data_IF_337745390751
#
_entry.id   IF_337745390751
#
_cell.length_a   1.000
_cell.length_b   1.000
_cell.length_c   1.000
_cell.angle_alpha   90.00
_cell.angle_beta   90.00
_cell.angle_gamma   90.00
#
_symmetry.space_group_name_H-M   'P 1'
#
loop_
_entity.id
_entity.type
_entity.pdbx_description
1 polymer ?
#
# COMPACT_ATOMS: atom_id res chain seq x y z
N UNK A 1 17.73 -49.68 -17.27
CA UNK A 1 17.92 -47.96 -16.44
C UNK A 1 17.77 -47.02 -17.44
N UNK A 2 16.79 -46.50 -17.34
CA UNK A 2 16.53 -45.11 -18.06
C UNK A 2 16.37 -43.85 -17.21
N UNK A 3 17.92 -43.14 -17.18
CA UNK A 3 17.31 -42.27 -16.46
C UNK A 3 16.86 -40.80 -17.57
N UNK A 4 15.43 -40.42 -16.80
CA UNK A 4 15.04 -39.69 -17.37
C UNK A 4 15.69 -38.19 -17.07
N UNK A 5 16.34 -37.22 -18.33
CA UNK A 5 17.04 -35.96 -18.25
C UNK A 5 15.77 -34.99 -17.89
N UNK A 6 15.38 -34.43 -17.20
CA UNK A 6 14.40 -33.04 -16.61
C UNK A 6 15.45 -32.37 -17.08
N UNK A 7 15.12 -31.69 -18.43
CA UNK A 7 15.11 -30.43 -19.16
C UNK A 7 14.97 -29.21 -18.41
N UNK A 8 15.66 -28.24 -18.09
CA UNK A 8 15.68 -26.91 -17.43
C UNK A 8 15.65 -26.16 -18.55
N UNK A 9 14.18 -25.68 -18.50
CA UNK A 9 14.13 -24.74 -19.98
C UNK A 9 14.05 -23.66 -19.01
N UNK A 10 15.75 -23.05 -19.24
CA UNK A 10 15.75 -21.57 -19.08
C UNK A 10 15.22 -20.81 -20.27
N UNK A 11 13.53 -20.46 -19.67
CA UNK A 11 13.35 -18.82 -20.57
C UNK A 11 14.19 -17.98 -20.58
N UNK A 12 15.44 -17.46 -20.74
CA UNK A 12 15.80 -16.43 -21.37
C UNK A 12 15.74 -16.95 -22.60
N UNK A 13 14.42 -15.97 -23.22
CA UNK A 13 14.23 -15.11 -24.50
C UNK A 13 14.72 -13.98 -24.31
N UNK A 14 16.20 -13.67 -24.51
CA UNK A 14 16.13 -12.28 -25.25
C UNK A 14 15.54 -11.48 -26.15
N UNK A 15 14.40 -10.87 -25.36
CA UNK A 15 13.20 -10.37 -25.85
C UNK A 15 13.88 -9.22 -26.75
N UNK A 16 14.00 -9.10 -28.21
CA UNK A 16 14.46 -7.72 -28.97
C UNK A 16 14.11 -6.70 -28.49
N UNK A 17 15.27 -6.12 -28.48
CA UNK A 17 15.30 -4.44 -27.99
C UNK A 17 14.19 -3.27 -29.12
N UNK A 18 13.00 -3.65 -28.89
CA UNK A 18 12.00 -2.90 -29.59
C UNK A 18 11.68 -2.27 -29.15
N UNK A 19 12.58 -0.69 -28.92
CA UNK A 19 12.23 0.45 -28.14
C UNK A 19 11.69 1.06 -28.68
N UNK A 20 10.84 0.93 -29.94
CA UNK A 20 10.12 1.86 -31.07
C UNK A 20 8.63 1.79 -30.87
N UNK A 21 7.91 0.84 -30.13
CA UNK A 21 6.89 0.67 -29.87
C UNK A 21 6.31 0.31 -28.47
N UNK A 22 5.96 1.42 -27.81
CA UNK A 22 5.54 1.33 -25.97
C UNK A 22 4.84 -0.09 -26.16
N UNK A 23 4.96 -0.39 -24.86
CA UNK A 23 3.96 -2.11 -24.64
C UNK A 23 2.72 -1.86 -23.93
N UNK A 24 1.55 -1.83 -24.31
CA UNK A 24 0.28 -1.92 -23.35
C UNK A 24 0.04 -3.55 -22.98
N UNK A 25 -0.56 -3.56 -21.65
CA UNK A 25 -1.26 -4.74 -21.32
C UNK A 25 -2.23 -4.22 -20.70
N UNK A 26 -3.66 -5.23 -20.74
CA UNK A 26 -4.63 -5.03 -20.31
C UNK A 26 -5.09 -6.65 -19.95
N UNK A 27 -5.49 -6.48 -18.48
CA UNK A 27 -6.21 -7.97 -18.00
C UNK A 27 -7.45 -7.55 -17.00
N UNK A 28 -8.21 -8.78 -17.34
CA UNK A 28 -9.41 -8.69 -16.57
C UNK A 28 -10.37 -9.66 -15.93
N UNK A 29 -10.81 -9.49 -14.78
CA UNK A 29 -11.48 -10.61 -13.67
C UNK A 29 -10.26 -11.30 -13.26
N UNK A 30 -10.30 -10.62 -11.63
CA UNK A 30 -9.50 -11.62 -11.08
C UNK A 30 -8.04 -11.38 -11.04
N UNK A 31 -7.50 -10.03 -11.86
CA UNK A 31 -6.37 -9.45 -11.91
C UNK A 31 -5.26 -9.84 -10.71
N UNK A 32 -4.28 -11.01 -10.59
CA UNK A 32 -3.48 -10.68 -9.32
C UNK A 32 -2.00 -10.45 -9.86
N UNK A 33 -1.21 -9.73 -9.46
CA UNK A 33 -0.16 -8.65 -9.66
C UNK A 33 0.91 -9.31 -8.40
N UNK A 34 1.93 -10.17 -8.85
CA UNK A 34 2.86 -10.26 -7.92
C UNK A 34 4.15 -9.78 -7.98
N UNK A 35 5.32 -9.53 -7.14
CA UNK A 35 6.50 -8.97 -6.69
C UNK A 35 7.44 -9.32 -5.57
N UNK A 36 7.97 -9.28 -5.26
CA UNK A 36 8.76 -9.42 -3.95
C UNK A 36 8.76 -8.76 -2.68
N UNK A 37 8.26 -6.59 -3.42
CA UNK A 37 8.09 -5.98 -2.52
C UNK A 37 7.03 -5.49 -2.73
N UNK A 38 5.65 -5.94 -3.79
CA UNK A 38 4.51 -5.66 -3.86
C UNK A 38 3.73 -6.89 -4.64
N UNK A 39 2.32 -6.70 -4.33
CA UNK A 39 1.41 -7.38 -4.64
C UNK A 39 0.04 -6.52 -4.74
N UNK A 40 -0.51 -6.88 -5.60
CA UNK A 40 -2.13 -6.68 -5.78
C UNK A 40 -3.23 -7.14 -6.52
N UNK A 41 -4.41 -7.13 -5.99
CA UNK A 41 -5.03 -7.56 -6.71
C UNK A 41 -6.55 -6.80 -6.86
N UNK A 42 -6.72 -6.93 -8.22
CA UNK A 42 -8.28 -6.22 -8.55
C UNK A 42 -8.54 -6.93 -9.69
N UNK A 43 -10.18 -6.32 -9.85
CA UNK A 43 -11.02 -6.86 -11.43
C UNK A 43 -10.35 -6.18 -12.62
N UNK A 44 -9.46 -5.38 -12.93
CA UNK A 44 -9.17 -4.61 -14.28
C UNK A 44 -7.62 -4.15 -14.19
N UNK A 45 -6.58 -4.29 -14.91
CA UNK A 45 -5.43 -4.09 -14.79
C UNK A 45 -5.39 -3.49 -16.14
N UNK A 46 -4.47 -2.13 -16.61
CA UNK A 46 -4.20 -1.42 -17.71
C UNK A 46 -2.60 -1.18 -17.32
N UNK A 47 -1.64 -1.52 -18.05
CA UNK A 47 -0.32 -0.88 -17.95
C UNK A 47 -0.19 -0.02 -19.29
N UNK A 48 0.37 0.38 -19.30
CA UNK A 48 0.80 1.84 -20.50
C UNK A 48 2.19 1.81 -20.71
N UNK A 49 3.28 1.47 -21.30
CA UNK A 49 4.29 1.71 -21.64
C UNK A 49 5.14 3.10 -22.23
N UNK A 50 4.33 3.52 -22.66
CA UNK A 50 4.70 5.16 -23.16
C UNK A 50 4.99 5.99 -21.81
N UNK A 51 3.86 5.95 -20.85
CA UNK A 51 3.64 6.61 -19.66
C UNK A 51 4.19 5.97 -18.51
N UNK A 52 4.71 4.78 -18.49
CA UNK A 52 5.56 4.08 -17.88
C UNK A 52 4.39 3.80 -16.13
N UNK A 53 2.88 3.94 -16.85
CA UNK A 53 2.06 3.64 -15.60
C UNK A 53 1.40 2.40 -15.80
N UNK A 54 1.22 1.67 -14.46
CA UNK A 54 0.61 0.51 -14.36
C UNK A 54 -0.85 1.08 -13.39
N UNK A 55 -2.07 0.74 -13.37
CA UNK A 55 -3.40 0.79 -12.97
C UNK A 55 -4.09 -0.21 -12.77
N UNK A 56 -4.27 -0.15 -11.60
CA UNK A 56 -5.32 -1.31 -10.87
C UNK A 56 -6.56 -0.59 -10.61
N UNK A 57 -7.61 -1.52 -11.29
CA UNK A 57 -9.36 -0.65 -11.35
C UNK A 57 -10.08 -1.42 -10.85
N UNK A 58 -11.12 -0.63 -10.12
CA UNK A 58 -12.43 -1.93 -9.67
C UNK A 58 -11.86 -2.83 -8.43
N UNK A 59 -12.08 -1.99 -7.53
CA UNK A 59 -12.07 -2.65 -6.10
C UNK A 59 -10.25 -3.17 -5.90
N UNK A 60 -9.27 -1.97 -6.22
CA UNK A 60 -7.99 -2.80 -6.02
C UNK A 60 -7.51 -2.86 -4.40
N UNK A 61 -6.83 -3.63 -4.31
CA UNK A 61 -6.18 -3.63 -3.29
C UNK A 61 -4.37 -4.07 -3.65
N UNK A 62 -3.62 -3.26 -2.90
CA UNK A 62 -2.84 -3.57 -3.04
C UNK A 62 -1.86 -3.68 -1.74
N UNK A 63 -0.83 -4.57 -1.66
CA UNK A 63 -0.34 -5.24 -0.61
C UNK A 63 1.35 -4.90 -0.67
N UNK A 64 2.32 -4.06 0.72
CA UNK A 64 3.44 -4.54 0.78
C UNK A 64 3.98 -4.42 2.04
N UNK A 65 4.48 -5.63 2.54
CA UNK A 65 4.53 -6.08 3.52
C UNK A 65 3.10 -6.66 4.24
N UNK A 66 3.07 -5.71 5.71
CA UNK A 66 2.13 -5.83 6.46
C UNK A 66 1.30 -4.50 6.27
N UNK A 67 1.15 -3.67 5.45
CA UNK A 67 0.68 -2.97 5.03
C UNK A 67 -0.40 -2.79 3.83
N UNK A 68 -1.68 -2.42 3.82
CA UNK A 68 -2.85 -2.79 2.49
C UNK A 68 -3.14 -1.28 2.27
N UNK A 69 -3.06 -1.14 0.80
CA UNK A 69 -3.75 0.32 0.70
C UNK A 69 -4.88 0.21 -0.59
N UNK A 70 -6.34 0.71 -0.20
CA UNK A 70 -6.92 0.54 -1.10
C UNK A 70 -7.59 1.57 -1.95
N UNK A 71 -8.47 1.98 -2.60
CA UNK A 71 -9.23 2.79 -3.31
C UNK A 71 -10.36 2.86 -4.40
N UNK A 72 -10.24 3.89 -5.07
CA UNK A 72 -10.69 3.44 -6.48
C UNK A 72 -10.38 2.83 -7.46
N UNK A 73 -9.51 3.67 -7.99
CA UNK A 73 -8.29 3.49 -8.71
C UNK A 73 -6.81 3.21 -7.99
N UNK A 74 -5.65 2.84 -8.28
CA UNK A 74 -4.21 2.74 -7.94
C UNK A 74 -3.26 3.06 -9.20
N UNK A 75 -2.79 4.16 -9.08
CA UNK A 75 -1.65 4.00 -10.21
C UNK A 75 -0.74 4.12 -9.99
N UNK A 76 0.76 3.03 -10.04
CA UNK A 76 1.62 2.69 -9.73
C UNK A 76 2.75 3.72 -11.16
N UNK A 77 3.50 4.47 -11.48
CA UNK A 77 4.45 4.75 -11.93
C UNK A 77 5.65 4.67 -11.64
N UNK A 78 6.22 4.29 -13.02
CA UNK A 78 7.75 3.75 -12.86
C UNK A 78 8.47 4.72 -13.68
N UNK A 79 9.49 4.37 -13.29
CA UNK A 79 11.21 5.24 -13.66
C UNK A 79 12.24 4.78 -14.13
N UNK A 80 12.76 4.53 -14.94
CA UNK A 80 14.19 3.57 -15.06
C UNK A 80 13.84 2.28 -14.21
N UNK A 81 12.72 1.52 -14.87
CA UNK A 81 12.17 0.45 -14.30
C UNK A 81 11.94 0.52 -12.42
N UNK A 82 12.16 1.28 -12.10
CA UNK A 82 11.86 1.18 -10.30
C UNK A 82 10.43 1.87 -10.38
N UNK A 83 10.18 1.76 -9.12
CA UNK A 83 8.79 2.56 -8.99
C UNK A 83 9.45 3.72 -8.12
N UNK A 84 8.57 4.65 -8.64
CA UNK A 84 8.62 6.23 -8.37
C UNK A 84 7.82 6.39 -7.90
N UNK A 85 6.41 6.52 -8.25
CA UNK A 85 4.95 6.89 -7.03
C UNK A 85 4.41 6.61 -7.16
N UNK A 86 3.25 6.42 -6.62
CA UNK A 86 1.50 6.27 -6.34
C UNK A 86 0.65 6.79 -6.56
N UNK A 87 -0.80 6.69 -6.90
CA UNK A 87 -1.20 7.73 -7.08
C UNK A 87 -2.50 7.19 -6.96
N UNK A 88 -3.59 7.87 -5.80
CA UNK A 88 -4.91 6.63 -5.28
C UNK A 88 -6.00 8.36 -5.52
N UNK A 89 -6.79 8.47 -6.31
CA UNK A 89 -7.57 9.36 -6.50
C UNK A 89 -8.45 9.73 -6.26
N UNK A 90 -9.47 8.98 -5.05
CA UNK A 90 -10.40 8.85 -4.76
C UNK A 90 -10.59 7.47 -3.50
N UNK A 91 -10.78 8.13 -2.69
CA UNK A 91 -11.06 6.57 -1.42
C UNK A 91 -10.38 6.02 -1.04
N UNK A 92 -8.77 6.75 -1.00
CA UNK A 92 -7.76 6.35 -0.60
C UNK A 92 -7.72 6.14 1.35
N UNK A 93 -7.66 4.55 1.37
CA UNK A 93 -7.06 3.99 2.64
C UNK A 93 -6.07 3.21 3.08
N UNK A 94 -5.20 3.19 3.98
CA UNK A 94 -4.52 2.61 3.81
C UNK A 94 -4.29 2.01 5.55
N UNK A 95 -3.85 0.69 5.74
CA UNK A 95 -3.73 -0.08 6.98
C UNK A 95 -2.92 -0.98 7.42
N UNK A 96 -2.38 -0.60 8.39
CA UNK A 96 -1.26 -1.51 8.39
C UNK A 96 -1.20 -2.35 9.93
N UNK A 97 -1.02 -3.58 9.88
CA UNK A 97 -0.90 -3.99 11.12
C UNK A 97 0.10 -3.45 12.39
N UNK A 98 -0.25 -2.78 13.53
CA UNK A 98 0.73 -2.40 14.30
C UNK A 98 1.12 -3.08 15.38
N UNK A 99 0.40 -4.66 15.78
CA UNK A 99 0.95 -5.78 16.85
C UNK A 99 0.71 -7.26 15.92
N UNK A 100 0.76 -7.97 17.14
CA UNK A 100 0.54 -9.71 16.80
C UNK A 100 -0.97 -9.49 16.22
N UNK A 101 -1.21 -10.29 15.23
CA UNK A 101 -2.64 -10.48 14.16
C UNK A 101 -3.62 -10.80 15.02
N UNK A 102 -3.36 -11.59 16.48
CA UNK A 102 -4.10 -12.23 17.83
C UNK A 102 -4.85 -10.44 18.46
N UNK A 103 -3.97 -9.58 18.36
CA UNK A 103 -4.02 -8.20 18.65
C UNK A 103 -5.09 -7.16 17.94
N UNK A 104 -5.69 -7.74 16.67
CA UNK A 104 -6.24 -6.72 15.79
C UNK A 104 -5.87 -5.57 16.07
N UNK A 105 -4.93 -5.19 16.22
CA UNK A 105 -4.82 -3.56 16.43
C UNK A 105 -4.17 -3.01 14.87
N UNK A 106 -4.72 -2.17 14.92
CA UNK A 106 -4.12 -1.66 12.82
C UNK A 106 -4.41 -0.39 12.94
N UNK A 107 -2.70 0.53 12.43
CA UNK A 107 -2.90 1.66 12.17
C UNK A 107 -3.45 2.14 10.78
N UNK A 108 -4.41 2.90 10.64
CA UNK A 108 -5.56 3.40 9.73
C UNK A 108 -5.60 5.15 9.42
N UNK A 109 -5.40 4.93 8.11
CA UNK A 109 -5.14 6.14 7.44
C UNK A 109 -6.02 6.33 6.13
N UNK A 110 -7.05 7.35 6.25
CA UNK A 110 -7.79 7.59 5.32
C UNK A 110 -7.79 8.86 4.64
N UNK A 111 -8.26 8.88 3.56
CA UNK A 111 -8.45 10.69 3.02
C UNK A 111 -9.15 10.55 1.70
N UNK A 112 -8.94 11.79 0.49
CA UNK A 112 -9.75 11.98 -0.66
C UNK A 112 -8.70 10.95 -1.21
N UNK A 113 -7.37 11.56 -1.77
CA UNK A 113 -6.00 11.23 -1.71
C UNK A 113 -4.98 10.82 -1.97
N UNK A 114 -4.36 9.96 -1.90
CA UNK A 114 -3.16 9.43 -1.42
C UNK A 114 -2.17 9.81 -2.49
N UNK A 115 -1.11 10.21 -1.99
CA UNK A 115 0.19 10.00 -3.18
C UNK A 115 1.47 9.69 -2.51
N UNK A 116 2.02 8.61 -3.00
CA UNK A 116 3.30 7.47 -2.60
C UNK A 116 4.40 8.08 -3.03
N UNK A 117 5.46 8.50 -2.73
CA UNK A 117 7.01 8.30 -3.51
C UNK A 117 7.41 7.45 -2.56
N UNK A 118 8.85 7.30 -3.76
CA UNK A 118 9.36 6.21 -3.63
C UNK A 118 10.85 6.35 -4.04
N UNK A 119 11.88 5.30 -3.15
CA UNK A 119 13.35 5.37 -3.21
C UNK A 119 13.90 4.00 -3.23
N UNK A 120 14.18 3.79 -4.32
CA UNK A 120 15.23 2.15 -4.14
C UNK A 120 14.15 1.37 -3.91
N UNK A 121 13.14 1.09 -4.92
CA UNK A 121 11.76 0.88 -4.88
C UNK A 121 11.56 0.18 -3.21
N UNK A 122 11.26 1.37 -1.79
CA UNK A 122 10.70 1.15 -0.59
C UNK A 122 10.00 2.41 -0.75
N UNK A 123 8.78 2.45 0.06
CA UNK A 123 7.98 3.85 0.06
C UNK A 123 8.74 4.85 1.01
N UNK A 124 8.81 5.96 0.68
CA UNK A 124 9.64 7.05 1.18
C UNK A 124 9.17 7.94 2.10
N UNK A 125 7.72 8.17 1.56
CA UNK A 125 6.94 9.33 2.34
C UNK A 125 5.45 9.11 1.46
N UNK A 126 4.19 9.39 2.03
CA UNK A 126 2.89 9.29 1.41
C UNK A 126 1.86 10.82 1.88
N UNK A 127 1.98 11.35 1.05
CA UNK A 127 0.86 12.52 1.19
C UNK A 127 -0.84 11.83 1.12
N UNK A 128 -1.60 12.72 2.41
CA UNK A 128 -2.89 12.15 2.11
C UNK A 128 -3.75 13.63 2.37
N UNK A 129 -4.58 13.92 1.73
CA UNK A 129 -5.33 15.13 1.38
C UNK A 129 -6.52 15.11 0.69
N UNK A 130 -7.74 15.88 0.48
CA UNK A 130 -8.37 16.51 1.95
C UNK A 130 -8.97 15.57 2.80
N UNK A 131 -9.32 16.28 4.06
CA UNK A 131 -10.30 15.39 4.96
C UNK A 131 -9.56 14.42 5.31
N UNK A 132 -8.16 14.21 5.60
CA UNK A 132 -7.73 12.79 6.29
C UNK A 132 -7.82 12.74 8.24
N UNK A 133 -8.42 11.55 8.17
CA UNK A 133 -8.36 10.90 9.46
C UNK A 133 -7.47 9.53 9.45
N UNK A 134 -7.00 9.71 10.75
CA UNK A 134 -6.13 8.66 11.60
C UNK A 134 -6.19 8.05 12.67
N UNK A 135 -6.24 6.38 12.54
CA UNK A 135 -5.81 5.95 13.78
C UNK A 135 -4.64 5.26 13.97
N UNK A 136 -3.67 5.70 14.87
CA UNK A 136 -2.34 5.43 15.36
C UNK A 136 -1.81 5.16 16.76
N UNK A 137 -0.96 3.63 16.51
CA UNK A 137 -0.60 3.00 18.07
C UNK A 137 0.92 3.33 18.51
N UNK A 138 1.22 4.43 18.43
CA UNK A 138 2.46 4.79 18.97
C UNK A 138 2.92 4.27 19.95
N UNK A 139 4.51 3.63 19.83
CA UNK A 139 5.02 3.06 20.52
C UNK A 139 5.98 3.63 21.57
N UNK A 140 6.40 3.47 23.03
CA UNK A 140 7.86 4.23 23.26
C UNK A 140 9.36 3.50 22.84
N UNK A 141 10.20 3.61 23.44
CA UNK A 141 11.73 2.89 23.02
C UNK A 141 11.62 1.90 23.32
N UNK A 142 11.15 1.19 24.19
CA UNK A 142 11.12 -0.31 24.86
C UNK A 142 10.08 -1.27 23.89
N UNK A 143 9.28 -0.39 22.74
CA UNK A 143 8.35 -1.30 21.59
C UNK A 143 7.40 -1.30 22.35
N UNK A 144 6.71 -0.97 23.73
CA UNK A 144 5.38 -1.07 24.49
C UNK A 144 4.41 0.19 23.64
N UNK A 145 3.07 -0.10 23.27
CA UNK A 145 1.91 1.07 23.03
C UNK A 145 1.93 2.13 24.32
N UNK A 146 2.06 2.89 24.21
CA UNK A 146 1.44 4.37 25.12
C UNK A 146 -0.38 4.70 24.80
N UNK A 147 -0.57 3.82 23.86
CA UNK A 147 -2.24 4.34 23.63
C UNK A 147 -2.28 4.37 22.12
N UNK A 148 -3.64 5.04 21.89
CA UNK A 148 -3.76 5.23 20.63
C UNK A 148 -4.23 6.76 20.54
N UNK A 149 -3.50 7.02 19.43
CA UNK A 149 -4.10 8.70 19.10
C UNK A 149 -5.18 8.62 17.55
N UNK A 150 -6.13 9.56 17.76
CA UNK A 150 -6.97 9.50 17.13
C UNK A 150 -7.09 10.87 16.53
N UNK A 151 -6.54 11.13 14.95
CA UNK A 151 -6.51 12.39 14.58
C UNK A 151 -6.45 12.48 13.26
N UNK A 152 -7.29 13.79 13.32
CA UNK A 152 -7.84 14.63 11.90
C UNK A 152 -7.21 15.83 11.63
N UNK A 153 -6.77 15.88 9.81
CA UNK A 153 -6.66 16.93 9.44
C UNK A 153 -6.87 17.27 8.02
N UNK A 154 -6.73 19.02 7.64
CA UNK A 154 -6.94 18.36 5.80
C UNK A 154 -6.08 17.96 4.56
N UNK A 155 -5.10 17.74 5.67
CA UNK A 155 -3.12 17.27 4.99
C UNK A 155 -2.58 16.10 5.89
N UNK A 156 -2.36 15.34 5.63
CA UNK A 156 -1.38 14.37 6.26
C UNK A 156 -0.02 14.28 5.36
N UNK A 157 1.31 14.22 6.12
CA UNK A 157 2.13 13.50 5.78
C UNK A 157 3.17 13.00 6.45
N UNK A 158 3.39 11.57 5.99
CA UNK A 158 3.79 10.75 6.37
C UNK A 158 5.28 9.93 6.10
N UNK A 159 6.43 9.77 6.97
CA UNK A 159 7.37 9.65 6.41
C UNK A 159 7.66 8.37 6.79
N UNK A 160 8.53 7.60 6.56
CA UNK A 160 9.14 6.34 6.93
C UNK A 160 10.25 5.84 6.67
N UNK A 161 10.83 5.35 7.75
CA UNK A 161 11.90 4.81 7.93
C UNK A 161 12.36 3.57 7.74
N UNK A 162 13.11 2.28 7.57
CA UNK A 162 13.28 1.24 7.23
C UNK A 162 11.79 0.36 7.32
N UNK A 163 10.90 0.63 6.81
CA UNK A 163 9.89 0.59 6.75
C UNK A 163 8.56 0.69 7.44
N UNK A 164 8.96 1.46 8.34
CA UNK A 164 8.06 1.75 9.74
C UNK A 164 7.74 3.36 9.79
N UNK A 165 6.26 3.64 10.15
CA UNK A 165 6.15 4.97 10.25
C UNK A 165 7.06 5.17 11.22
N UNK A 166 8.10 6.83 10.50
CA UNK A 166 8.99 6.99 11.50
C UNK A 166 8.52 8.64 11.93
N UNK A 167 7.41 9.41 11.01
CA UNK A 167 7.00 10.79 11.42
C UNK A 167 5.92 10.92 10.66
N UNK A 168 5.00 11.56 11.59
CA UNK A 168 3.64 12.26 10.79
C UNK A 168 3.86 13.45 11.10
N UNK A 169 3.16 14.21 9.88
CA UNK A 169 2.95 15.82 10.14
C UNK A 169 1.55 16.24 9.60
N UNK A 170 0.79 16.50 10.73
CA UNK A 170 -0.84 17.02 10.25
C UNK A 170 -0.64 18.67 9.68
N UNK A 171 -1.66 18.88 9.05
CA UNK A 171 -1.44 20.19 8.50
C UNK A 171 -2.57 20.19 7.79
N UNK A 172 -3.53 22.09 8.83
CA UNK A 172 -4.35 22.52 8.39
C UNK A 172 -6.03 21.60 9.33
N UNK A 173 -6.35 22.60 10.28
CA UNK A 173 -7.89 21.77 10.74
C UNK A 173 -7.27 20.67 11.96
N UNK A 174 -6.17 20.76 12.60
CA UNK A 174 -5.73 19.43 12.95
C UNK A 174 -6.90 19.67 14.46
N UNK A 175 -7.20 18.20 14.58
CA UNK A 175 -7.62 17.89 15.98
C UNK A 175 -6.86 16.55 16.18
N UNK A 176 -6.73 16.45 17.49
CA UNK A 176 -5.54 15.00 17.76
C UNK A 176 -6.47 14.58 19.35
N UNK A 177 -6.34 13.43 19.54
CA UNK A 177 -6.74 12.81 20.92
C UNK A 177 -5.55 11.61 21.30
N UNK A 178 -5.20 11.51 22.32
CA UNK A 178 -4.64 10.65 22.27
C UNK A 178 -5.07 10.24 23.92
N UNK A 179 -5.79 8.38 23.75
CA UNK A 179 -6.10 7.95 24.83
C UNK A 179 -5.71 6.47 25.25
N UNK A 180 -5.54 6.42 26.44
CA UNK A 180 -4.58 5.07 26.98
C UNK A 180 -5.07 4.02 26.22
N UNK A 181 -4.89 2.93 26.05
CA UNK A 181 -5.22 1.34 25.58
C UNK A 181 -6.51 1.07 26.46
N UNK A 182 -6.36 1.31 28.13
CA UNK A 182 -6.94 0.85 29.08
C UNK A 182 -8.67 1.24 29.06
N UNK A 183 -8.13 2.59 28.70
CA UNK A 183 -9.48 3.69 28.62
C UNK A 183 -10.81 3.19 27.35
N UNK A 184 -10.50 2.43 26.26
CA UNK A 184 -10.68 2.13 25.15
C UNK A 184 -11.63 1.10 24.60
N UNK A 185 -12.64 1.12 24.04
CA UNK A 185 -12.82 -0.27 23.22
C UNK A 185 -12.59 -0.58 22.32
N UNK A 186 -11.61 -1.55 21.89
CA UNK A 186 -10.59 -1.47 20.86
C UNK A 186 -11.62 -1.67 19.41
N UNK A 187 -13.22 -1.97 19.73
CA UNK A 187 -14.04 -2.78 18.38
C UNK A 187 -14.28 -1.28 17.94
N UNK A 188 -14.32 -0.01 18.50
CA UNK A 188 -14.54 0.91 18.28
C UNK A 188 -13.68 1.37 17.66
N UNK A 189 -12.44 1.02 17.76
CA UNK A 189 -11.67 1.94 17.39
C UNK A 189 -11.38 1.72 15.39
N UNK A 190 -12.12 1.73 14.48
CA UNK A 190 -11.70 1.20 12.93
C UNK A 190 -12.94 2.83 12.18
N UNK A 191 -11.85 2.87 11.16
CA UNK A 191 -12.28 4.52 10.59
C UNK A 191 -13.84 3.61 9.94
N UNK A 192 -14.60 4.51 9.20
CA UNK A 192 -15.82 4.40 8.77
C UNK A 192 -15.25 3.65 7.34
N UNK A 193 -14.17 3.78 6.78
CA UNK A 193 -14.16 2.19 5.53
C UNK A 193 -13.17 1.26 5.52
N UNK A 194 -12.69 1.37 6.73
CA UNK A 194 -11.78 0.33 7.00
C UNK A 194 -12.32 -1.01 7.00
N UNK A 195 -11.25 -1.40 5.91
CA UNK A 195 -11.24 -3.06 5.05
C UNK A 195 -9.64 -3.51 5.37
N UNK A 196 -10.03 -4.94 5.80
CA UNK A 196 -8.48 -5.76 6.22
C UNK A 196 -8.94 -7.12 5.41
N UNK A 197 -7.87 -6.69 4.24
CA UNK A 197 -8.74 -8.03 2.81
C UNK A 197 -7.36 -8.84 2.83
N UNK A 198 -6.75 -9.61 3.84
CA UNK A 198 -5.52 -10.74 3.42
C UNK A 198 -5.88 -12.07 2.77
N UNK A 199 -7.20 -12.10 2.80
CA UNK A 199 -7.76 -13.36 2.02
C UNK A 199 -7.72 -13.12 -0.14
N UNK A 200 -7.23 -11.54 0.03
CA UNK A 200 -7.17 -10.76 -1.34
C UNK A 200 -6.52 -11.30 -1.57
N UNK A 201 -4.71 -11.44 -0.97
CA UNK A 201 -3.66 -10.50 -1.13
C UNK A 201 -2.98 -12.19 -2.17
N UNK A 202 -2.56 -11.97 -3.00
CA UNK A 202 -1.66 -13.04 -3.73
C UNK A 202 -1.11 -14.02 -3.32
N UNK A 203 -1.20 -15.48 -3.35
CA UNK A 203 -0.12 -15.95 -2.64
C UNK A 203 0.41 -17.41 -3.70
N UNK A 204 2.22 -17.13 -3.32
CA UNK A 204 2.82 -18.09 -4.34
C UNK A 204 2.86 -19.65 -4.42
#
# INVERSE_FOLDING_TARGET
>A
DKKKKIAKNSFEEELPSDTLHPKFYKAYYHVSLFSDSLQASADSLYYNGKDSVLKCMIKPVLWSRNAQLTGDTISIYFKNGQIDHMYVPNNALMVSQAGPASAKLYDQIQGSVLKGNFENNALKDVWIYPNTTCIYYPKDDSGAFVGVNQSSAERMHIYFAKQSISKIIFQEDVKQTITPLQEINLNDLFLSKFKWLPERRPKV
#
